data_IF_606784940786
#
_entry.id   IF_606784940786
#
_cell.length_a   1.000
_cell.length_b   1.000
_cell.length_c   1.000
_cell.angle_alpha   90.00
_cell.angle_beta   90.00
_cell.angle_gamma   90.00
#
_symmetry.space_group_name_H-M   'P 1'
#
loop_
_entity.id
_entity.type
_entity.pdbx_description
1 polymer ?
#
# COMPACT_ATOMS: atom_id res chain seq x y z
N UNK A 1 -16.69 80.97 0.59
CA UNK A 1 -15.76 80.63 1.42
C UNK A 1 -16.36 78.79 1.10
N UNK A 2 -15.47 78.49 0.17
CA UNK A 2 -16.24 76.99 -0.41
C UNK A 2 -15.13 75.76 0.11
N UNK A 3 -15.78 75.40 1.23
CA UNK A 3 -14.67 74.31 2.04
C UNK A 3 -14.96 73.47 0.88
N UNK A 4 -14.55 72.70 0.62
CA UNK A 4 -14.13 71.59 -0.46
C UNK A 4 -14.26 70.01 0.77
N UNK A 5 -15.84 69.54 0.73
CA UNK A 5 -16.13 68.27 1.05
C UNK A 5 -15.42 67.08 -0.01
N UNK A 6 -14.37 67.26 0.20
CA UNK A 6 -13.46 65.97 -0.49
C UNK A 6 -12.96 65.17 0.14
N UNK A 7 -12.62 65.42 1.76
CA UNK A 7 -12.17 64.39 2.72
C UNK A 7 -12.83 63.07 3.11
N UNK A 8 -14.41 63.31 3.04
CA UNK A 8 -15.11 61.91 3.53
C UNK A 8 -15.55 60.69 2.30
N UNK A 9 -15.26 60.84 1.26
CA UNK A 9 -15.16 60.02 0.15
C UNK A 9 -14.27 58.95 -0.17
N UNK A 10 -12.83 59.67 0.03
CA UNK A 10 -11.92 58.38 0.01
C UNK A 10 -11.85 57.35 1.58
N UNK A 11 -12.53 57.93 2.58
CA UNK A 11 -12.40 56.91 3.80
C UNK A 11 -13.63 56.18 3.46
N UNK A 12 -14.79 56.60 3.09
CA UNK A 12 -16.19 55.75 2.73
C UNK A 12 -15.88 54.86 1.59
N UNK A 13 -14.83 55.03 0.42
CA UNK A 13 -14.16 54.12 -0.34
C UNK A 13 -13.71 53.00 0.36
N UNK A 14 -12.76 53.44 0.99
CA UNK A 14 -11.97 53.04 1.57
C UNK A 14 -12.74 51.73 2.88
N UNK A 15 -13.71 52.01 3.25
CA UNK A 15 -14.71 51.67 3.95
C UNK A 15 -15.45 50.33 3.34
N UNK A 16 -15.65 50.67 1.99
CA UNK A 16 -16.70 50.00 1.16
C UNK A 16 -15.88 48.98 0.15
N UNK A 17 -14.48 49.46 0.14
CA UNK A 17 -13.70 48.43 -0.44
C UNK A 17 -13.25 47.26 0.79
N UNK A 18 -12.80 48.04 1.82
CA UNK A 18 -12.99 46.67 3.11
C UNK A 18 -14.50 45.72 3.33
N UNK A 19 -15.30 46.64 2.86
CA UNK A 19 -16.36 45.34 3.14
C UNK A 19 -16.72 44.71 1.97
N UNK A 20 -16.15 45.05 0.70
CA UNK A 20 -16.41 44.46 -0.83
C UNK A 20 -15.31 43.12 -0.42
N UNK A 21 -13.94 43.59 -0.33
CA UNK A 21 -12.93 42.28 0.39
C UNK A 21 -13.05 41.09 1.34
N UNK A 22 -14.38 41.68 2.49
CA UNK A 22 -14.63 40.58 3.61
C UNK A 22 -16.02 39.57 2.75
N UNK A 23 -16.80 40.53 2.08
CA UNK A 23 -17.82 39.73 1.26
C UNK A 23 -17.42 38.66 0.46
N UNK A 24 -15.71 38.85 -0.47
CA UNK A 24 -15.26 38.02 -1.08
C UNK A 24 -14.38 36.64 -0.57
N UNK A 25 -14.40 36.90 0.31
CA UNK A 25 -13.77 36.31 1.51
C UNK A 25 -14.56 35.04 1.90
N UNK A 26 -16.07 35.43 2.05
CA UNK A 26 -16.89 34.77 2.89
C UNK A 26 -17.13 33.08 2.21
N UNK A 27 -16.69 32.42 1.67
CA UNK A 27 -16.78 30.92 1.45
C UNK A 27 -17.46 30.12 2.43
N UNK A 28 -18.76 30.05 2.02
CA UNK A 28 -19.43 28.79 2.57
C UNK A 28 -18.92 28.02 2.86
N UNK A 29 -18.05 27.25 3.38
CA UNK A 29 -17.84 25.48 2.67
C UNK A 29 -19.06 24.63 3.22
N UNK A 30 -19.48 23.82 2.21
CA UNK A 30 -20.83 23.02 2.35
C UNK A 30 -19.80 21.89 2.86
N UNK A 31 -20.33 21.45 3.80
CA UNK A 31 -19.51 20.19 4.33
C UNK A 31 -20.43 19.24 4.09
N UNK A 32 -19.83 18.53 2.61
CA UNK A 32 -20.86 16.86 2.46
C UNK A 32 -20.48 15.61 3.61
N UNK A 33 -21.57 15.69 3.78
CA UNK A 33 -21.69 14.71 5.31
C UNK A 33 -21.99 13.60 3.71
N UNK A 34 -21.37 12.86 3.24
CA UNK A 34 -21.38 11.39 2.86
C UNK A 34 -21.79 10.26 3.98
N UNK A 35 -23.13 9.99 4.32
CA UNK A 35 -23.52 8.60 4.76
C UNK A 35 -22.94 7.62 3.61
N UNK A 36 -21.73 6.92 3.67
CA UNK A 36 -21.84 5.93 3.65
C UNK A 36 -21.79 4.59 4.39
N UNK A 37 -23.00 3.74 4.22
CA UNK A 37 -23.56 3.04 4.23
C UNK A 37 -23.06 1.95 5.07
N UNK A 38 -22.64 1.64 6.53
CA UNK A 38 -21.55 1.00 6.91
C UNK A 38 -22.10 -0.26 6.66
N UNK A 39 -20.89 -1.50 5.86
CA UNK A 39 -21.05 -2.77 5.27
C UNK A 39 -20.99 -3.51 6.64
N UNK A 40 -21.49 -4.33 6.37
CA UNK A 40 -21.28 -5.73 7.73
C UNK A 40 -20.02 -6.45 7.75
N UNK A 41 -19.08 -6.21 8.66
CA UNK A 41 -17.60 -6.34 9.07
C UNK A 41 -17.56 -7.91 8.09
N UNK A 42 -16.62 -7.83 7.40
CA UNK A 42 -16.19 -9.21 7.42
C UNK A 42 -14.95 -9.66 7.56
N UNK A 43 -14.87 -11.04 7.30
CA UNK A 43 -13.28 -11.82 7.79
C UNK A 43 -12.43 -11.33 6.93
N UNK A 44 -11.15 -10.95 7.44
CA UNK A 44 -9.95 -10.68 6.78
C UNK A 44 -8.83 -11.51 7.11
N UNK A 45 -8.61 -12.78 6.52
CA UNK A 45 -7.03 -13.53 6.48
C UNK A 45 -6.01 -13.24 5.99
N UNK A 46 -4.79 -12.42 6.61
CA UNK A 46 -3.95 -12.75 5.80
C UNK A 46 -2.72 -13.06 6.03
N UNK A 47 -1.43 -13.57 5.62
CA UNK A 47 -0.73 -14.49 6.09
C UNK A 47 0.21 -13.94 4.90
N UNK A 48 1.67 -14.62 4.54
CA UNK A 48 2.77 -14.98 3.98
C UNK A 48 3.67 -15.85 4.51
N UNK A 49 3.60 -16.88 4.10
CA UNK A 49 5.09 -18.19 4.00
C UNK A 49 5.92 -17.61 3.10
N UNK A 50 6.82 -17.96 3.59
CA UNK A 50 7.83 -17.38 2.82
C UNK A 50 9.30 -18.70 2.31
N UNK A 51 10.26 -18.77 1.61
CA UNK A 51 11.31 -19.98 1.91
C UNK A 51 12.26 -19.48 3.33
N UNK A 52 12.23 -18.52 3.89
CA UNK A 52 13.08 -18.30 4.88
C UNK A 52 12.55 -19.27 6.11
N UNK A 53 13.51 -19.24 7.32
CA UNK A 53 13.03 -19.43 8.52
C UNK A 53 11.90 -19.29 9.41
N UNK A 54 10.59 -20.07 9.35
CA UNK A 54 9.27 -19.48 10.21
C UNK A 54 10.21 -19.23 11.69
N UNK A 55 8.85 -19.40 12.26
CA UNK A 55 7.38 -19.80 12.15
C UNK A 55 6.65 -18.30 11.60
N UNK A 56 5.70 -18.65 10.76
CA UNK A 56 5.22 -17.38 9.68
C UNK A 56 3.70 -17.54 10.77
N UNK A 57 3.04 -16.11 10.19
CA UNK A 57 1.90 -15.69 10.76
C UNK A 57 1.07 -15.73 9.84
N UNK A 58 -0.09 -16.02 10.30
CA UNK A 58 -1.70 -15.57 9.50
C UNK A 58 -2.15 -14.68 10.22
N UNK A 59 -3.09 -13.87 10.27
CA UNK A 59 -3.30 -12.47 11.21
C UNK A 59 -5.23 -12.83 10.64
N UNK A 60 -6.16 -13.06 11.19
CA UNK A 60 -7.66 -12.79 10.69
C UNK A 60 -8.27 -11.85 11.91
N UNK A 61 -8.83 -11.25 10.86
CA UNK A 61 -9.44 -9.60 11.30
C UNK A 61 -11.08 -9.27 11.14
N UNK A 62 -11.54 -8.41 11.44
CA UNK A 62 -12.78 -8.00 10.65
C UNK A 62 -12.50 -6.67 10.27
N UNK A 63 -12.98 -6.43 8.88
CA UNK A 63 -12.66 -5.07 8.18
C UNK A 63 -13.85 -4.33 9.00
N UNK A 64 -12.86 -2.74 8.89
CA UNK A 64 -13.01 -1.64 9.92
C UNK A 64 -13.95 -0.17 8.79
N UNK A 65 -14.33 0.21 10.02
CA UNK A 65 -15.39 1.08 8.93
C UNK A 65 -14.86 2.53 8.71
N UNK A 66 -14.78 2.98 7.61
CA UNK A 66 -14.43 4.21 6.71
C UNK A 66 -14.06 5.55 7.58
N UNK A 67 -14.44 5.83 8.34
CA UNK A 67 -14.54 6.88 9.38
C UNK A 67 -13.68 6.75 10.63
N UNK A 68 -13.87 5.32 11.16
CA UNK A 68 -12.83 4.76 12.17
C UNK A 68 -11.96 3.78 11.59
N UNK A 69 -10.52 4.65 11.17
CA UNK A 69 -10.12 4.04 11.11
C UNK A 69 -8.56 4.04 12.24
N UNK A 70 -8.15 2.77 13.48
CA UNK A 70 -7.33 2.02 12.77
C UNK A 70 -7.98 0.59 12.62
N UNK A 71 -8.87 0.82 13.88
CA UNK A 71 -9.44 -0.74 14.88
C UNK A 71 -10.38 -1.88 13.72
N UNK A 72 -9.21 -2.78 13.20
CA UNK A 72 -9.43 -3.73 13.03
C UNK A 72 -9.80 -5.01 13.98
N UNK A 73 -11.32 -4.72 13.97
CA UNK A 73 -11.50 -6.23 15.26
C UNK A 73 -10.66 -7.96 15.11
N UNK A 74 -9.89 -8.34 15.72
CA UNK A 74 -9.41 -9.07 15.99
C UNK A 74 -10.25 -10.21 15.47
N UNK A 75 -10.29 -11.65 15.22
CA UNK A 75 -11.14 -12.77 15.45
C UNK A 75 -10.22 -13.56 15.59
N UNK A 76 -10.58 -14.18 17.34
CA UNK A 76 -9.89 -15.04 17.99
C UNK A 76 -10.34 -16.58 17.88
N UNK A 77 -9.80 -17.59 18.67
CA UNK A 77 -10.45 -18.84 18.55
C UNK A 77 -10.60 -19.74 17.24
N UNK A 78 -10.40 -18.98 15.95
CA UNK A 78 -10.98 -19.86 15.00
C UNK A 78 -9.73 -21.04 14.89
N UNK A 79 -10.19 -22.03 14.33
CA UNK A 79 -9.58 -23.40 13.88
C UNK A 79 -8.94 -22.71 12.16
N UNK A 80 -7.25 -23.02 13.01
CA UNK A 80 -6.46 -22.38 11.28
C UNK A 80 -5.57 -23.56 10.83
N UNK A 81 -5.67 -24.01 9.44
CA UNK A 81 -4.97 -25.22 8.93
C UNK A 81 -4.40 -24.84 7.91
N UNK A 82 -2.76 -25.14 7.64
CA UNK A 82 -2.18 -24.94 6.56
C UNK A 82 -2.25 -26.83 6.17
N UNK A 83 -1.92 -26.63 4.44
CA UNK A 83 -1.94 -27.79 4.19
C UNK A 83 -1.24 -27.62 3.21
N UNK A 84 0.13 -28.48 2.57
CA UNK A 84 0.81 -28.25 1.80
C UNK A 84 0.24 -29.98 0.47
N UNK A 85 1.13 -29.24 -0.38
CA UNK A 85 0.57 -30.31 -1.50
C UNK A 85 1.74 -31.69 -1.68
N UNK A 86 2.94 -31.88 -0.83
CA UNK A 86 3.37 -32.83 0.01
C UNK A 86 3.04 -33.78 1.02
N UNK A 87 1.50 -33.28 1.46
CA UNK A 87 0.66 -33.81 2.75
C UNK A 87 1.13 -33.49 3.78
N UNK A 88 1.70 -32.30 4.11
CA UNK A 88 2.23 -31.87 5.58
C UNK A 88 1.14 -31.47 6.11
N UNK A 89 0.32 -31.39 7.07
CA UNK A 89 -0.87 -30.55 7.62
C UNK A 89 -0.03 -29.77 9.11
N UNK A 90 -0.29 -28.57 9.23
CA UNK A 90 -0.06 -27.79 10.40
C UNK A 90 -1.31 -27.42 10.90
N UNK A 91 -1.64 -27.44 12.13
CA UNK A 91 -2.51 -26.78 12.76
C UNK A 91 -2.09 -25.25 13.53
N UNK A 92 -2.32 -24.09 13.27
CA UNK A 92 -1.67 -23.17 13.37
C UNK A 92 -1.89 -23.07 15.41
N UNK A 93 -1.21 -22.21 16.06
CA UNK A 93 -1.69 -22.22 17.56
C UNK A 93 -1.48 -20.10 17.42
N UNK A 94 -2.92 -19.62 17.91
CA UNK A 94 -3.26 -18.18 18.25
C UNK A 94 -2.00 -18.41 19.69
N UNK A 95 -1.50 -17.60 19.11
CA UNK A 95 -0.30 -16.55 20.20
C UNK A 95 -1.14 -15.08 20.91
N UNK A 96 -1.67 -14.47 20.26
CA UNK A 96 -2.69 -12.96 20.44
C UNK A 96 -3.70 -13.49 19.97
N UNK A 97 -4.85 -12.01 20.14
CA UNK A 97 -5.64 -12.28 20.09
C UNK A 97 -6.07 -12.15 18.58
N UNK A 98 -6.41 -12.64 17.27
CA UNK A 98 -6.50 -13.32 15.86
C UNK A 98 -4.64 -13.23 15.39
N UNK A 99 -4.10 -13.62 16.01
CA UNK A 99 -2.62 -13.68 15.28
C UNK A 99 -2.43 -15.37 15.74
N UNK A 100 -2.12 -16.17 14.67
CA UNK A 100 -1.64 -17.65 14.20
C UNK A 100 -0.58 -17.99 13.93
N UNK A 101 0.52 -18.71 14.73
CA UNK A 101 1.70 -18.97 14.18
C UNK A 101 1.60 -20.92 13.81
N UNK A 102 2.19 -20.93 12.70
CA UNK A 102 2.63 -21.85 12.11
C UNK A 102 3.83 -22.81 13.35
N UNK A 103 3.63 -24.48 13.33
CA UNK A 103 4.20 -25.01 14.30
C UNK A 103 5.23 -25.80 13.56
N UNK A 104 4.92 -26.19 11.85
CA UNK A 104 5.91 -26.77 11.19
C UNK A 104 6.16 -26.54 9.51
N UNK A 105 5.11 -26.33 9.41
CA UNK A 105 5.23 -25.56 8.13
C UNK A 105 6.34 -24.55 7.77
N UNK A 106 7.03 -25.06 6.51
CA UNK A 106 8.60 -24.59 6.20
C UNK A 106 8.18 -24.17 4.59
N UNK A 107 8.30 -22.95 4.16
CA UNK A 107 8.30 -22.67 2.92
C UNK A 107 8.97 -23.08 1.84
N UNK A 108 8.73 -23.90 0.62
CA UNK A 108 9.50 -24.26 -0.10
C UNK A 108 9.08 -24.21 -1.48
N UNK A 109 9.82 -24.10 -2.48
CA UNK A 109 9.52 -23.26 -4.18
C UNK A 109 9.09 -24.30 -4.39
N UNK A 110 8.10 -24.35 -5.27
CA UNK A 110 6.95 -25.52 -5.82
C UNK A 110 6.12 -26.31 -5.55
N UNK A 111 5.78 -25.50 -4.00
CA UNK A 111 4.69 -26.37 -2.85
C UNK A 111 3.43 -24.73 -3.04
N UNK A 112 2.70 -26.26 -3.19
CA UNK A 112 1.28 -25.56 -3.10
C UNK A 112 0.59 -25.52 -1.77
N UNK A 113 0.49 -23.97 -1.04
CA UNK A 113 0.03 -24.35 -0.18
C UNK A 113 -1.70 -23.80 0.25
N UNK A 114 -2.42 -24.91 0.68
CA UNK A 114 -3.52 -24.30 0.95
C UNK A 114 -4.28 -24.23 2.55
N UNK A 115 -4.66 -22.64 2.73
CA UNK A 115 -5.03 -22.41 4.08
C UNK A 115 -6.64 -22.71 4.35
N UNK A 116 -6.86 -23.35 5.36
CA UNK A 116 -8.41 -23.55 5.96
C UNK A 116 -8.29 -22.34 7.30
N UNK A 117 -9.56 -22.49 7.11
CA UNK A 117 -9.62 -21.54 8.59
C UNK A 117 -11.53 -21.61 8.73
N UNK A 118 -11.68 -22.20 10.19
CA UNK A 118 -12.97 -22.24 10.39
C UNK A 118 -13.17 -21.12 11.43
N UNK A 119 -14.38 -20.47 11.16
CA UNK A 119 -14.44 -19.30 12.78
C UNK A 119 -16.35 -18.79 12.37
N UNK A 120 -16.63 -18.56 13.16
CA UNK A 120 -18.13 -18.03 13.62
C UNK A 120 -19.18 -18.67 12.21
N UNK A 121 -18.90 -20.37 12.67
CA UNK A 121 -19.51 -21.31 11.68
C UNK A 121 -19.92 -21.12 10.47
N UNK A 122 -18.32 -20.19 9.57
CA UNK A 122 -18.08 -20.43 8.06
C UNK A 122 -16.84 -21.06 8.17
N UNK A 123 -16.84 -22.02 7.05
CA UNK A 123 -15.11 -21.83 6.50
C UNK A 123 -14.33 -21.16 5.26
N UNK A 124 -13.44 -20.52 5.45
CA UNK A 124 -12.69 -20.02 4.32
C UNK A 124 -11.89 -20.75 3.73
N UNK A 125 -11.40 -20.79 2.86
CA UNK A 125 -10.20 -21.85 1.85
C UNK A 125 -9.15 -20.84 1.06
N UNK A 126 -8.35 -21.09 1.03
CA UNK A 126 -7.27 -20.38 0.08
C UNK A 126 -6.29 -20.84 -0.27
N UNK A 127 -5.57 -20.81 -1.37
CA UNK A 127 -4.49 -21.61 -1.90
C UNK A 127 -3.74 -20.77 -2.98
N UNK A 128 -2.57 -21.16 -2.72
CA UNK A 128 -1.52 -19.82 -3.13
C UNK A 128 0.07 -20.94 -3.29
N UNK A 129 0.45 -21.36 -4.71
CA UNK A 129 2.11 -21.75 -4.94
C UNK A 129 3.20 -20.96 -4.48
N UNK A 130 4.01 -21.34 -3.84
CA UNK A 130 5.35 -20.35 -4.14
C UNK A 130 6.37 -20.85 -5.12
N UNK A 131 6.40 -20.14 -6.12
CA UNK A 131 6.63 -19.95 -7.46
C UNK A 131 8.46 -20.20 -6.99
N UNK A 132 9.22 -20.48 -7.88
CA UNK A 132 10.98 -20.56 -7.61
C UNK A 132 11.43 -18.90 -7.38
N UNK A 133 12.56 -19.03 -6.48
CA UNK A 133 13.27 -17.45 -6.67
C UNK A 133 13.56 -17.01 -7.72
N UNK A 134 13.54 -15.76 -8.23
CA UNK A 134 14.43 -15.16 -9.85
C UNK A 134 15.54 -14.42 -9.34
N UNK A 135 16.78 -14.65 -9.39
CA UNK A 135 17.66 -14.16 -9.03
C UNK A 135 17.91 -13.00 -9.61
N UNK A 136 18.23 -11.34 -9.23
CA UNK A 136 18.46 -10.71 -9.32
C UNK A 136 20.06 -10.50 -10.57
N UNK A 137 20.00 -10.14 -11.44
CA UNK A 137 21.53 -10.29 -12.63
C UNK A 137 22.28 -9.13 -12.48
N UNK A 138 21.48 -7.90 -12.26
CA UNK A 138 22.30 -6.59 -12.04
C UNK A 138 21.35 -5.68 -11.62
N UNK A 139 22.00 -4.76 -10.92
CA UNK A 139 21.44 -3.62 -10.78
C UNK A 139 22.99 -1.86 -11.33
N UNK A 140 21.63 -1.27 -11.91
CA UNK A 140 22.64 -0.24 -12.32
C UNK A 140 21.85 1.12 -12.15
N UNK A 141 23.06 2.28 -11.73
CA UNK A 141 22.54 3.81 -11.47
C UNK A 141 22.14 4.71 -13.06
N UNK A 142 21.38 5.54 -13.21
CA UNK A 142 21.84 6.05 -14.05
C UNK A 142 21.18 7.28 -14.01
N UNK A 143 21.34 8.84 -14.63
CA UNK A 143 21.37 10.04 -14.30
C UNK A 143 19.87 10.10 -14.82
N UNK A 144 18.80 10.53 -13.82
CA UNK A 144 17.33 10.64 -13.98
C UNK A 144 17.37 12.05 -15.39
N UNK A 145 16.77 12.09 -16.64
CA UNK A 145 16.77 12.84 -17.51
C UNK A 145 15.38 13.69 -17.50
N UNK A 146 14.57 13.54 -16.20
CA UNK A 146 13.31 14.08 -15.70
C UNK A 146 14.03 15.42 -15.24
N UNK A 147 13.89 16.50 -16.34
CA UNK A 147 13.55 18.04 -15.65
C UNK A 147 12.46 18.06 -15.19
N UNK A 148 12.17 18.51 -13.72
CA UNK A 148 10.89 19.03 -13.22
C UNK A 148 10.55 20.17 -13.39
N UNK A 149 9.84 20.51 -14.63
CA UNK A 149 8.98 21.70 -15.25
C UNK A 149 8.10 22.43 -13.78
N UNK A 150 9.45 22.87 -13.02
CA UNK A 150 8.87 23.99 -12.09
C UNK A 150 8.55 25.51 -12.89
N UNK A 151 7.45 25.86 -12.55
CA UNK A 151 6.86 27.15 -12.91
C UNK A 151 7.31 27.99 -11.68
N UNK A 152 8.60 27.72 -11.01
CA UNK A 152 8.84 28.73 -9.84
C UNK A 152 10.22 29.13 -10.14
N UNK A 153 10.81 28.54 -10.80
CA UNK A 153 12.44 29.11 -10.98
C UNK A 153 13.04 28.07 -10.10
N UNK A 154 12.68 27.16 -9.26
CA UNK A 154 13.43 26.20 -8.47
C UNK A 154 14.30 25.17 -8.96
N UNK A 155 15.32 25.15 -9.93
CA UNK A 155 16.02 24.81 -10.55
C UNK A 155 17.07 24.12 -9.21
N UNK A 156 16.68 23.43 -8.53
CA UNK A 156 17.23 22.53 -7.51
C UNK A 156 18.28 21.75 -8.57
N UNK A 157 19.87 21.85 -8.21
CA UNK A 157 20.66 21.00 -9.11
C UNK A 157 20.68 19.68 -8.29
N UNK A 158 19.12 19.05 -8.05
CA UNK A 158 19.06 17.97 -7.50
C UNK A 158 19.20 16.75 -8.54
N UNK A 159 20.43 16.25 -8.92
CA UNK A 159 20.57 14.92 -9.65
C UNK A 159 19.54 13.44 -9.16
N UNK A 160 18.56 13.51 -9.98
CA UNK A 160 17.53 12.24 -9.67
C UNK A 160 18.86 10.86 -10.28
N UNK A 161 18.83 9.60 -9.79
CA UNK A 161 19.19 8.94 -9.73
C UNK A 161 17.89 7.87 -10.32
N UNK A 162 18.23 7.11 -11.28
CA UNK A 162 17.24 5.78 -11.50
C UNK A 162 18.15 4.68 -11.42
N UNK A 163 17.65 4.28 -10.27
CA UNK A 163 17.79 2.44 -10.44
C UNK A 163 17.17 1.71 -11.04
N UNK A 164 17.94 1.07 -12.05
CA UNK A 164 17.47 -0.35 -12.61
C UNK A 164 17.69 -1.60 -12.70
N UNK A 165 16.62 -2.50 -12.55
CA UNK A 165 17.11 -4.16 -12.07
C UNK A 165 16.81 -4.52 -13.04
N UNK A 166 17.95 -5.38 -13.30
CA UNK A 166 17.93 -6.63 -14.61
C UNK A 166 17.72 -8.11 -13.82
N UNK A 167 16.24 -8.97 -14.36
CA UNK A 167 16.77 -10.10 -14.47
C UNK A 167 16.13 -11.15 -15.26
N UNK A 168 16.28 -12.43 -14.99
CA UNK A 168 15.89 -13.16 -16.45
C UNK A 168 14.07 -13.84 -15.81
N UNK A 169 13.39 -13.84 -16.79
CA UNK A 169 11.62 -13.75 -16.41
C UNK A 169 12.15 -15.61 -16.81
N UNK A 170 11.55 -16.06 -16.43
CA UNK A 170 11.08 -17.72 -16.56
C UNK A 170 9.82 -17.42 -17.08
N UNK A 171 10.04 -19.26 -17.46
CA UNK A 171 8.77 -19.13 -18.72
C UNK A 171 7.82 -19.58 -18.31
N UNK A 172 7.22 -19.50 -16.74
CA UNK A 172 6.00 -19.76 -15.77
C UNK A 172 5.73 -18.52 -16.02
N UNK A 173 4.33 -17.92 -16.04
CA UNK A 173 3.58 -17.07 -15.67
C UNK A 173 3.92 -16.38 -13.88
N UNK A 174 4.26 -15.17 -13.84
CA UNK A 174 5.00 -14.56 -12.37
C UNK A 174 4.03 -13.39 -12.45
N UNK A 175 4.19 -12.99 -10.94
CA UNK A 175 4.08 -11.51 -10.48
C UNK A 175 5.48 -10.51 -9.93
N UNK A 176 5.89 -9.47 -10.38
CA UNK A 176 7.33 -9.22 -9.23
C UNK A 176 6.74 -8.18 -8.16
N UNK A 177 7.24 -7.67 -7.27
CA UNK A 177 7.18 -6.83 -6.35
C UNK A 177 8.76 -6.57 -6.27
N UNK A 178 9.15 -5.77 -6.86
CA UNK A 178 10.59 -4.92 -6.26
C UNK A 178 10.50 -3.98 -5.10
N UNK A 179 10.89 -4.30 -4.12
CA UNK A 179 11.42 -3.07 -3.19
C UNK A 179 12.77 -2.68 -3.51
N UNK A 180 12.67 -1.40 -2.57
CA UNK A 180 14.20 -0.63 -3.24
C UNK A 180 14.36 -0.31 -1.52
N UNK A 181 15.36 -0.56 -1.34
CA UNK A 181 16.22 -0.29 -0.45
C UNK A 181 16.83 1.11 0.12
N UNK A 182 17.02 2.22 0.86
CA UNK A 182 17.93 3.05 0.83
C UNK A 182 18.66 3.22 2.49
N UNK A 183 19.78 2.77 2.80
CA UNK A 183 20.54 2.12 3.99
C UNK A 183 19.62 1.66 4.70
N UNK A 184 19.68 0.43 4.09
CA UNK A 184 18.39 -0.78 4.86
C UNK A 184 17.17 -0.26 5.58
N UNK A 185 16.77 0.64 5.17
CA UNK A 185 15.16 1.33 5.04
C UNK A 185 14.80 1.12 3.84
N UNK A 186 13.32 0.47 3.98
CA UNK A 186 12.43 0.23 2.54
C UNK A 186 11.65 1.62 3.06
N UNK A 187 11.11 2.83 2.64
CA UNK A 187 10.07 3.35 2.29
C UNK A 187 8.62 2.58 1.69
N UNK A 188 7.77 2.39 2.47
CA UNK A 188 6.20 1.61 2.77
C UNK A 188 6.06 2.36 0.62
N UNK A 189 6.34 3.43 0.26
CA UNK A 189 6.22 3.68 -1.07
C UNK A 189 7.53 3.50 -2.03
N UNK A 190 8.24 2.41 -2.10
CA UNK A 190 9.22 2.66 -2.76
C UNK A 190 9.35 1.31 -3.09
N UNK A 191 8.42 0.85 -3.98
CA UNK A 191 8.08 -0.79 -4.60
C UNK A 191 7.45 -0.82 -6.03
N UNK A 192 8.00 -1.52 -6.59
CA UNK A 192 7.12 -1.70 -8.09
C UNK A 192 6.94 -3.10 -8.53
N UNK A 193 5.48 -3.04 -8.94
CA UNK A 193 4.80 -3.56 -9.21
C UNK A 193 4.68 -4.02 -10.93
N UNK A 194 4.95 -5.29 -10.98
CA UNK A 194 4.85 -5.79 -12.90
C UNK A 194 4.41 -7.15 -12.84
N UNK A 195 3.35 -7.00 -13.86
CA UNK A 195 3.06 -8.29 -14.66
C UNK A 195 3.63 -8.87 -15.54
N UNK A 196 3.76 -10.13 -15.82
CA UNK A 196 5.14 -10.71 -17.06
C UNK A 196 4.11 -10.92 -17.71
N UNK A 197 3.10 -10.70 -17.76
CA UNK A 197 2.22 -10.87 -18.95
C UNK A 197 2.83 -11.81 -20.72
N UNK A 198 4.06 -10.76 -21.01
CA UNK A 198 4.54 -10.79 -22.42
C UNK A 198 6.22 -11.14 -22.32
N UNK A 199 6.68 -11.19 -20.91
CA UNK A 199 7.85 -11.15 -20.97
C UNK A 199 8.46 -12.76 -20.76
N UNK A 200 8.02 -13.93 -20.81
CA UNK A 200 8.28 -15.09 -20.69
C UNK A 200 9.97 -15.69 -21.19
N UNK A 201 10.61 -16.17 -20.55
CA UNK A 201 12.14 -15.51 -20.71
C UNK A 201 12.59 -14.89 -21.77
N UNK A 202 12.58 -13.76 -21.13
CA UNK A 202 13.10 -12.65 -21.52
C UNK A 202 14.14 -11.80 -20.43
N UNK A 203 14.96 -11.28 -20.73
CA UNK A 203 15.64 -10.06 -19.76
C UNK A 203 14.63 -9.40 -19.77
N UNK A 204 14.67 -8.44 -18.16
CA UNK A 204 13.88 -7.68 -18.44
C UNK A 204 15.09 -6.47 -17.24
N UNK A 205 14.60 -5.41 -17.67
CA UNK A 205 15.03 -4.15 -17.11
C UNK A 205 13.72 -3.26 -16.53
N UNK A 206 13.55 -3.60 -15.50
CA UNK A 206 12.88 -2.39 -14.76
C UNK A 206 13.34 -1.38 -13.96
N UNK A 207 13.14 -0.41 -14.38
CA UNK A 207 13.26 1.05 -13.50
C UNK A 207 12.36 1.01 -12.47
N UNK A 208 13.29 1.27 -10.83
CA UNK A 208 12.63 1.04 -9.62
C UNK A 208 12.98 2.48 -9.15
#
# INVERSE_FOLDING_TARGET
MAFKMKIQYRALLQVAFSVLVVLIFSGCQKVINVDLNNAAPRIVIEGLITDGTGPYSITISKSGSYFNQPDLPPVTGAEVIITDNAGTIDTLTEIKPGVYLTSITNGIPGRTYTLKVSSENMEYTGSSTMLSHVDIDSLSLSKSQSQHFDFGGNTGNEINVELNCYFRDPAEKNFYRIKVFTNDTARAENYRLYDDQYTNNQVIGLRV
#
